data_IF_318838978584
#
_entry.id   IF_318838978584
#
_cell.length_a   1.000
_cell.length_b   1.000
_cell.length_c   1.000
_cell.angle_alpha   90.00
_cell.angle_beta   90.00
_cell.angle_gamma   90.00
#
_symmetry.space_group_name_H-M   'P 1'
#
loop_
_entity.id
_entity.type
_entity.pdbx_description
1 polymer ?
#
# COMPACT_ATOMS: atom_id res chain seq x y z
N UNK A 1 -14.62 6.36 7.40
CA UNK A 1 -14.06 6.65 6.86
C UNK A 1 -13.81 5.12 5.77
N UNK A 2 -13.81 5.57 4.51
CA UNK A 2 -14.03 4.35 3.47
C UNK A 2 -13.41 4.36 2.66
N UNK A 3 -13.29 3.65 1.41
CA UNK A 3 -12.00 3.25 0.31
C UNK A 3 -12.34 4.81 -0.88
N UNK A 4 -13.66 5.61 -0.64
CA UNK A 4 -13.33 6.49 -1.59
C UNK A 4 -13.25 7.86 -0.62
N UNK A 5 -13.14 7.71 0.68
CA UNK A 5 -12.67 9.14 1.62
C UNK A 5 -11.06 8.75 1.09
N UNK A 6 -10.68 8.00 1.46
CA UNK A 6 -9.34 7.21 1.48
C UNK A 6 -8.96 7.94 0.09
N UNK A 7 -9.55 7.63 -0.93
CA UNK A 7 -8.95 7.89 -2.44
C UNK A 7 -8.69 9.29 -2.34
N UNK A 8 -10.04 10.20 -2.38
CA UNK A 8 -10.03 11.25 -2.05
C UNK A 8 -8.64 12.15 -1.62
N UNK A 9 -8.19 11.88 -0.53
CA UNK A 9 -7.31 11.98 0.24
C UNK A 9 -5.98 11.88 -0.54
N UNK A 10 -5.94 11.16 -0.98
CA UNK A 10 -4.80 10.64 -2.30
C UNK A 10 -4.48 11.69 -3.22
N UNK A 11 -5.75 12.30 -3.76
CA UNK A 11 -5.48 12.55 -5.02
C UNK A 11 -4.16 14.11 -5.32
N UNK A 12 -3.87 14.29 -6.23
CA UNK A 12 -2.31 14.99 -6.12
C UNK A 12 -1.44 14.79 -5.63
N UNK A 13 -1.22 13.24 -4.52
CA UNK A 13 0.00 12.95 -4.15
C UNK A 13 0.41 11.65 -5.00
N UNK A 14 1.71 11.06 -4.79
CA UNK A 14 2.18 9.89 -5.17
C UNK A 14 1.08 8.60 -5.62
N UNK A 15 0.41 8.41 -4.84
CA UNK A 15 -0.36 7.40 -4.96
C UNK A 15 -1.44 7.65 -5.74
N UNK A 16 -1.50 8.95 -5.98
CA UNK A 16 -2.58 9.16 -7.65
C UNK A 16 -1.87 8.98 -8.70
N UNK A 17 -0.51 9.61 -8.62
CA UNK A 17 0.27 9.78 -9.84
C UNK A 17 0.70 8.44 -10.17
N UNK A 18 0.81 6.90 -9.32
CA UNK A 18 0.70 5.79 -9.69
C UNK A 18 -0.25 5.80 -10.01
N UNK A 19 -1.87 5.83 -10.22
CA UNK A 19 -2.80 5.53 -10.47
C UNK A 19 -3.52 4.64 -9.91
N UNK A 20 -3.21 4.38 -8.11
CA UNK A 20 -3.60 3.22 -7.78
C UNK A 20 -5.28 3.21 -7.12
N UNK A 21 -6.01 2.59 -7.72
CA UNK A 21 -7.55 2.77 -7.61
C UNK A 21 -7.80 1.45 -6.27
N UNK A 22 -8.31 2.50 -5.17
CA UNK A 22 -8.80 2.08 -4.07
C UNK A 22 -9.98 1.39 -4.00
N UNK A 23 -10.25 -0.11 -4.27
CA UNK A 23 -11.29 -0.75 -4.40
C UNK A 23 -12.41 -1.36 -3.07
N UNK A 24 -11.24 -1.28 -1.84
CA UNK A 24 -11.79 -1.75 -0.47
C UNK A 24 -10.24 -1.43 0.57
N UNK A 25 -11.42 -0.50 1.46
CA UNK A 25 -10.86 -0.69 3.05
C UNK A 25 -11.38 -0.65 4.06
N UNK A 26 -11.00 -1.95 4.71
CA UNK A 26 -11.31 -2.00 5.99
C UNK A 26 -10.18 -2.30 6.78
N UNK A 27 -10.80 -2.18 8.06
CA UNK A 27 -9.50 -3.12 9.53
C UNK A 27 -8.70 -4.14 8.72
N UNK A 28 -9.67 -5.32 8.15
CA UNK A 28 -9.08 -6.21 8.19
C UNK A 28 -8.67 -6.55 6.40
N UNK A 29 -9.21 -5.86 6.03
CA UNK A 29 -8.44 -6.02 4.26
C UNK A 29 -8.71 -4.83 3.59
N UNK A 30 -8.03 -4.39 2.45
CA UNK A 30 -7.64 -3.10 1.96
C UNK A 30 -7.38 -4.06 0.20
N UNK A 31 -7.70 -3.80 -0.46
CA UNK A 31 -7.58 -4.33 -1.96
C UNK A 31 -7.80 -2.74 -2.73
N UNK A 32 -6.80 -3.32 -3.82
CA UNK A 32 -6.78 -1.73 -4.73
C UNK A 32 -6.19 -2.38 -5.96
N UNK A 33 -6.42 -1.73 -7.48
CA UNK A 33 -5.80 -2.23 -8.80
C UNK A 33 -4.57 -1.30 -8.98
N UNK A 34 -3.87 -1.47 -9.99
CA UNK A 34 -2.89 -0.60 -10.77
C UNK A 34 -3.03 -0.81 -12.39
N UNK A 35 -2.71 0.17 -12.70
CA UNK A 35 -3.06 -0.30 -14.50
C UNK A 35 -1.02 -0.35 -14.55
N UNK A 36 -0.67 -1.12 -15.40
CA UNK A 36 0.45 -1.28 -15.94
C UNK A 36 0.81 -0.29 -17.03
N UNK A 37 1.08 0.70 -16.90
CA UNK A 37 1.48 2.15 -17.93
C UNK A 37 3.17 2.27 -17.99
N UNK A 38 3.20 2.39 -19.44
CA UNK A 38 4.63 2.37 -19.51
C UNK A 38 5.90 3.49 -18.64
N UNK A 39 5.46 4.26 -18.19
CA UNK A 39 5.59 5.41 -17.62
C UNK A 39 6.25 4.58 -15.70
N UNK A 40 5.22 3.17 -15.25
CA UNK A 40 5.57 2.89 -14.39
C UNK A 40 6.37 1.27 -14.60
N UNK A 41 6.90 1.74 -16.04
CA UNK A 41 7.85 -0.02 -16.17
C UNK A 41 9.16 0.29 -16.21
N UNK A 42 10.01 -0.99 -16.29
CA UNK A 42 11.66 -0.73 -16.06
C UNK A 42 11.90 -1.25 -17.36
N UNK A 43 13.03 -1.61 -17.92
CA UNK A 43 13.02 -1.67 -19.09
C UNK A 43 12.97 -3.20 -19.15
N UNK A 44 12.25 -3.54 -20.51
CA UNK A 44 11.89 -4.99 -21.07
C UNK A 44 10.36 -4.80 -20.42
N UNK A 45 9.56 -4.10 -20.38
CA UNK A 45 8.01 -3.27 -20.11
C UNK A 45 7.20 -4.41 -19.63
N UNK A 46 7.82 -4.33 -18.27
CA UNK A 46 7.29 -5.09 -17.06
C UNK A 46 7.26 -3.71 -15.84
N UNK A 47 6.22 -4.36 -15.07
CA UNK A 47 6.37 -3.33 -13.81
C UNK A 47 7.27 -3.20 -13.20
N UNK A 48 7.61 -2.01 -12.84
CA UNK A 48 9.20 -1.25 -11.86
C UNK A 48 9.10 -1.83 -10.06
N UNK A 49 10.02 -2.16 -10.14
CA UNK A 49 10.17 -3.13 -8.61
C UNK A 49 9.57 -1.78 -7.67
N UNK A 50 10.53 -0.48 -8.18
CA UNK A 50 9.64 0.44 -7.04
C UNK A 50 8.41 0.95 -7.18
N UNK A 51 7.56 0.60 -8.56
CA UNK A 51 6.34 1.21 -8.27
C UNK A 51 5.54 -0.25 -7.72
N UNK A 52 6.12 -1.35 -7.81
CA UNK A 52 5.46 -1.91 -7.00
C UNK A 52 5.60 -2.08 -5.25
N UNK A 53 7.01 -1.64 -5.23
CA UNK A 53 7.03 -1.44 -3.70
C UNK A 53 5.87 -0.62 -3.03
N UNK A 54 5.76 0.84 -4.07
CA UNK A 54 5.20 1.69 -3.70
C UNK A 54 3.22 1.45 -3.58
N UNK A 55 3.40 1.03 -4.70
CA UNK A 55 2.10 0.52 -4.45
C UNK A 55 1.71 -0.68 -3.02
N UNK A 56 2.22 -1.35 -3.20
CA UNK A 56 2.15 -2.19 -1.89
C UNK A 56 2.34 -1.30 -0.48
N UNK A 57 3.33 -0.41 -0.13
CA UNK A 57 3.74 0.00 0.87
C UNK A 57 2.23 1.09 0.62
N UNK A 58 1.90 1.43 -0.14
CA UNK A 58 0.35 2.29 0.38
C UNK A 58 -0.84 1.41 0.82
N UNK A 59 -0.94 0.22 0.25
CA UNK A 59 -2.00 -0.48 1.04
C UNK A 59 -1.69 -0.88 2.47
N UNK A 60 -0.49 -0.82 2.64
CA UNK A 60 -0.15 -1.20 3.98
C UNK A 60 -0.38 0.00 4.96
N UNK A 61 -0.39 0.99 4.23
CA UNK A 61 -0.08 2.35 5.01
C UNK A 61 -2.19 2.65 5.79
N UNK A 62 -2.79 2.59 4.25
CA UNK A 62 -4.06 2.18 4.47
C UNK A 62 -4.41 1.64 5.68
N UNK A 63 -4.69 0.44 5.26
CA UNK A 63 -4.46 -0.84 6.17
C UNK A 63 -4.50 -0.65 7.63
N UNK A 64 -3.19 0.46 7.95
CA UNK A 64 -2.60 0.63 9.40
C UNK A 64 -3.61 1.71 9.50
N UNK A 65 -3.83 2.59 9.06
CA UNK A 65 -4.95 3.59 9.11
C UNK A 65 -6.22 3.78 9.57
N UNK A 66 -6.57 2.37 8.98
CA UNK A 66 -7.84 1.94 9.72
C UNK A 66 -8.01 1.41 10.68
N UNK A 67 -6.88 1.22 11.27
CA UNK A 67 -7.05 0.68 12.68
C UNK A 67 -6.25 1.92 13.78
N UNK A 68 -6.47 2.89 13.35
CA UNK A 68 -5.69 3.82 14.31
C UNK A 68 -6.64 4.44 15.12
N UNK A 69 -6.77 4.98 16.18
CA UNK A 69 -7.67 5.77 17.24
C UNK A 69 -7.39 7.52 16.70
N UNK A 70 -8.44 7.97 16.73
CA UNK A 70 -9.02 9.14 16.78
C UNK A 70 -7.23 10.08 17.09
N UNK A 71 -6.51 10.89 15.94
CA UNK A 71 -5.17 11.90 17.13
C UNK A 71 -3.92 10.75 17.07
N UNK A 72 -4.27 9.22 16.32
CA UNK A 72 -3.07 8.55 16.28
C UNK A 72 -2.24 8.82 14.91
N UNK A 73 -1.08 8.66 14.64
CA UNK A 73 -0.90 8.98 13.28
C UNK A 73 0.10 7.98 12.88
N UNK A 74 0.70 7.26 11.71
CA UNK A 74 1.97 5.99 11.61
C UNK A 74 2.95 6.46 10.74
N UNK A 75 3.82 5.79 10.52
CA UNK A 75 5.00 6.12 9.78
C UNK A 75 5.95 4.93 9.66
N UNK A 76 5.48 4.06 8.46
CA UNK A 76 6.31 3.12 7.50
C UNK A 76 7.58 2.68 8.29
N UNK A 77 8.12 1.76 9.07
CA UNK A 77 9.39 1.84 9.17
C UNK A 77 10.39 1.02 8.29
N UNK A 78 9.81 -0.13 7.57
CA UNK A 78 10.50 -1.14 7.17
C UNK A 78 9.18 -1.84 6.03
N UNK A 79 9.37 -2.19 5.02
CA UNK A 79 8.69 -2.39 4.01
C UNK A 79 9.47 -3.56 2.59
N UNK A 80 9.73 -5.05 3.47
CA UNK A 80 10.54 -6.00 2.78
C UNK A 80 10.00 -6.44 1.74
N UNK A 81 10.46 -6.84 0.49
CA UNK A 81 9.66 -6.58 -0.63
C UNK A 81 10.62 -7.95 -0.92
N UNK A 82 9.43 -9.52 -1.33
CA UNK A 82 10.08 -10.49 -2.93
C UNK A 82 9.34 -10.34 -3.56
N UNK A 83 9.95 -10.35 -4.69
CA UNK A 83 9.82 -10.10 -6.54
C UNK A 83 9.57 -11.63 -6.59
N UNK A 84 8.64 -11.66 -7.04
CA UNK A 84 8.15 -13.19 -7.69
C UNK A 84 8.48 -13.55 -9.30
N UNK A 85 7.47 -12.34 -10.24
CA UNK A 85 7.03 -12.39 -11.09
C UNK A 85 6.66 -11.19 -11.40
N UNK A 86 6.85 -11.09 -12.88
CA UNK A 86 6.41 -9.85 -13.74
C UNK A 86 4.85 -9.46 -14.10
N UNK A 87 5.06 -8.23 -14.18
CA UNK A 87 3.27 -7.65 -14.62
C UNK A 87 3.94 -6.92 -15.99
N UNK A 88 2.94 -7.57 -17.42
CA UNK A 88 3.73 -7.19 -18.74
C UNK A 88 3.04 -5.81 -18.79
N UNK A 89 3.42 -4.54 -19.31
CA UNK A 89 2.85 -3.38 -20.14
C UNK A 89 1.44 -3.67 -20.67
N UNK A 90 0.60 -2.91 -20.05
CA UNK A 90 -0.72 -2.94 -20.76
C UNK A 90 -1.32 -3.95 -19.53
N UNK A 91 -0.92 -4.28 -18.71
CA UNK A 91 -1.75 -5.10 -18.08
C UNK A 91 -2.34 -4.46 -16.64
N UNK A 92 -2.53 -4.79 -15.68
CA UNK A 92 -3.50 -4.48 -14.25
C UNK A 92 -3.12 -4.90 -13.28
N UNK A 93 -2.30 -5.24 -12.64
CA UNK A 93 -2.48 -5.82 -11.22
C UNK A 93 -2.97 -5.21 -9.50
N UNK A 94 -3.70 -6.58 -9.16
CA UNK A 94 -4.68 -6.35 -8.09
C UNK A 94 -3.50 -6.65 -6.61
N UNK A 95 -3.71 -5.83 -5.77
CA UNK A 95 -3.20 -5.60 -4.43
C UNK A 95 -3.68 -6.10 -3.21
N UNK A 96 -3.78 -6.68 -2.29
CA UNK A 96 -4.34 -7.09 -1.00
C UNK A 96 -3.76 -7.34 0.06
N UNK A 97 -3.85 -6.53 0.93
CA UNK A 97 -3.08 -6.17 2.12
C UNK A 97 -4.18 -6.29 3.24
N UNK A 98 -3.54 -7.53 4.08
CA UNK A 98 -3.89 -8.05 5.35
C UNK A 98 -3.38 -8.04 6.48
N UNK A 99 -3.87 -8.04 7.65
CA UNK A 99 -2.98 -7.73 9.26
C UNK A 99 -2.21 -9.07 9.71
N UNK A 100 -1.14 -8.89 9.76
CA UNK A 100 -0.54 -10.09 10.29
C UNK A 100 -0.36 -9.53 11.69
N UNK A 101 -0.30 -8.69 12.08
CA UNK A 101 -0.26 -7.85 13.89
C UNK A 101 -0.92 -6.43 13.58
N UNK A 102 -1.79 -6.04 14.62
CA UNK A 102 -2.57 -4.82 14.70
C UNK A 102 -1.95 -4.99 16.61
N UNK A 103 -0.73 -4.20 16.94
CA UNK A 103 -0.28 -4.10 18.34
C UNK A 103 -0.64 -2.46 18.39
N UNK A 104 -0.25 -1.99 19.53
CA UNK A 104 -0.47 -0.77 20.33
C UNK A 104 0.15 0.23 19.75
N UNK A 105 1.53 -0.20 19.30
CA UNK A 105 2.27 0.61 18.63
C UNK A 105 3.61 0.37 16.93
N UNK A 106 3.14 -1.25 17.26
CA UNK A 106 3.09 -1.52 16.15
C UNK A 106 2.30 -2.54 14.99
N UNK A 107 2.10 -2.56 13.72
CA UNK A 107 1.38 -2.96 13.25
C UNK A 107 2.45 -3.82 11.68
N UNK A 108 1.89 -5.10 11.67
CA UNK A 108 2.77 -6.02 10.62
C UNK A 108 1.59 -6.09 9.19
N UNK A 109 1.44 -5.79 8.25
CA UNK A 109 0.53 -6.62 6.88
C UNK A 109 1.23 -6.88 6.36
N UNK A 110 1.15 -7.67 5.05
CA UNK A 110 1.17 -8.73 4.13
C UNK A 110 0.23 -7.92 2.85
N UNK A 111 1.14 -7.66 1.91
CA UNK A 111 0.57 -7.38 0.76
C UNK A 111 0.68 -8.59 -0.32
N UNK A 112 -0.41 -8.82 -0.92
CA UNK A 112 -0.26 -9.68 -2.02
C UNK A 112 -0.04 -9.03 -3.28
N UNK A 113 0.72 -9.31 -4.56
CA UNK A 113 0.26 -8.42 -5.95
C UNK A 113 0.28 -9.48 -6.59
N UNK A 114 -0.86 -9.57 -7.25
CA UNK A 114 -1.20 -10.72 -7.95
C UNK A 114 -1.78 -10.11 -9.66
N UNK A 115 -1.21 -10.66 -10.95
CA UNK A 115 -1.32 -10.74 -12.10
C UNK A 115 -2.76 -10.82 -12.64
N UNK A 116 -3.11 -10.14 -13.63
CA UNK A 116 -4.62 -10.65 -14.34
C UNK A 116 -4.76 -11.68 -14.21
N UNK A 117 -3.85 -13.07 -14.50
CA UNK A 117 -3.77 -14.52 -14.85
C UNK A 117 -3.99 -15.07 -13.42
N UNK A 118 -3.69 -13.87 -12.30
CA UNK A 118 -3.88 -14.91 -11.12
C UNK A 118 -2.23 -14.99 -10.13
N UNK A 119 -1.44 -14.55 -11.14
CA UNK A 119 -0.14 -15.16 -10.69
C UNK A 119 0.39 -14.20 -9.99
N UNK A 120 1.37 -14.70 -8.66
CA UNK A 120 1.56 -14.22 -8.07
C UNK A 120 2.48 -13.24 -8.18
N UNK A 121 3.06 -11.88 -8.64
CA UNK A 121 3.54 -10.95 -8.73
C UNK A 121 5.02 -10.39 -7.96
N UNK A 122 4.33 -10.38 -6.39
CA UNK A 122 5.35 -10.20 -5.19
C UNK A 122 4.59 -10.19 -3.99
N UNK A 123 5.16 -10.64 -2.82
CA UNK A 123 4.79 -10.26 -1.31
C UNK A 123 5.75 -9.36 -0.66
N UNK A 124 5.05 -8.26 -0.11
CA UNK A 124 5.61 -6.73 0.77
C UNK A 124 4.77 -7.55 1.78
N UNK A 125 5.43 -6.70 3.05
CA UNK A 125 5.35 -6.99 4.20
C UNK A 125 5.45 -5.53 4.79
N UNK A 126 4.68 -4.65 5.18
CA UNK A 126 4.91 -3.49 5.86
C UNK A 126 5.22 -3.79 6.92
N UNK A 127 6.14 -2.61 7.63
CA UNK A 127 5.74 -2.19 9.15
C UNK A 127 5.60 -1.05 9.37
N UNK A 128 4.85 -1.29 10.37
CA UNK A 128 4.56 0.68 10.75
C UNK A 128 4.29 0.75 12.28
N UNK A 129 5.13 2.16 12.69
CA UNK A 129 5.21 2.43 14.17
C UNK A 129 3.88 3.35 14.26
N UNK A 130 3.10 3.16 15.24
CA UNK A 130 2.21 4.04 15.96
C UNK A 130 2.46 5.34 16.95
N UNK A 131 2.24 6.33 16.76
CA UNK A 131 2.79 7.55 17.46
C UNK A 131 1.55 7.44 18.12
N UNK A 132 1.72 7.63 19.20
CA UNK A 132 -0.03 6.99 20.72
C UNK A 132 -0.25 8.42 21.18
N UNK A 133 0.92 9.35 20.98
CA UNK A 133 0.05 10.70 21.26
C UNK A 133 0.38 11.91 20.22
N UNK A 134 0.18 12.65 20.13
CA UNK A 134 -0.20 13.83 19.23
C UNK A 134 1.16 15.12 19.68
N UNK A 135 2.05 15.08 19.00
CA UNK A 135 3.08 16.20 19.24
C UNK A 135 2.78 17.24 19.62
N UNK A 136 3.06 17.81 20.51
CA UNK A 136 2.66 19.40 21.34
C UNK A 136 3.52 20.24 20.28
N UNK A 137 3.21 21.69 20.52
CA UNK A 137 3.74 22.53 19.68
C UNK A 137 4.93 23.01 20.25
N UNK A 138 5.59 22.32 21.46
CA UNK A 138 7.07 22.45 21.95
C UNK A 138 7.90 21.14 21.19
N UNK A 139 7.37 20.20 20.45
CA UNK A 139 8.04 18.89 20.00
C UNK A 139 8.53 19.28 18.28
N UNK A 140 8.57 20.40 18.08
CA UNK A 140 8.81 20.48 16.45
C UNK A 140 10.65 20.81 16.51
#
# INVERSE_FOLDING_TARGET
MNAADIQARMKGLLPDLLGIDLTEAAQERVVATLAVRQELCTVGNSLHGGAIMAFADTLGAVGTIMNLASGQRTTTIESKTNFIGGAPLGSRVTGESTPLHRGRTTQVWQTRITSEAGKLVAIVTPVSYTHLTLPTNREV
#
